data_IF_366692205741
#
_entry.id   IF_366692205741
#
_cell.length_a   1.000
_cell.length_b   1.000
_cell.length_c   1.000
_cell.angle_alpha   90.00
_cell.angle_beta   90.00
_cell.angle_gamma   90.00
#
_symmetry.space_group_name_H-M   'P 1'
#
loop_
_entity.id
_entity.type
_entity.pdbx_description
1 polymer ?
#
# COMPACT_ATOMS: atom_id res chain seq x y z
N UNK A 1 52.52 3.89 24.17
CA UNK A 1 52.08 4.59 22.80
C UNK A 1 51.73 3.66 21.83
N UNK A 2 51.93 2.42 21.36
CA UNK A 2 51.31 1.62 20.81
C UNK A 2 50.14 0.76 21.11
N UNK A 3 49.38 0.77 22.42
CA UNK A 3 48.34 0.41 22.97
C UNK A 3 47.34 1.29 22.69
N UNK A 4 47.30 2.56 23.13
CA UNK A 4 46.41 3.52 23.10
C UNK A 4 45.55 3.67 21.26
N UNK A 5 46.94 3.27 20.17
CA UNK A 5 46.19 3.63 19.13
C UNK A 5 45.34 1.80 18.51
N UNK A 6 45.55 1.16 19.19
CA UNK A 6 44.40 -0.75 19.24
C UNK A 6 43.29 0.16 19.41
N UNK A 7 43.60 0.50 21.30
CA UNK A 7 42.42 1.09 21.83
C UNK A 7 41.62 1.70 20.93
N UNK A 8 41.80 2.75 20.40
CA UNK A 8 41.08 3.61 19.41
C UNK A 8 40.62 3.19 18.18
N UNK A 9 41.29 2.47 17.65
CA UNK A 9 41.05 1.63 16.11
C UNK A 9 39.43 0.72 16.68
N UNK A 10 39.82 -0.01 17.90
CA UNK A 10 38.73 -0.88 18.30
C UNK A 10 37.04 -0.20 18.48
N UNK A 11 37.39 1.36 19.19
CA UNK A 11 36.71 1.99 19.83
C UNK A 11 35.59 2.61 18.57
N UNK A 12 36.40 2.69 17.21
CA UNK A 12 35.78 2.84 15.98
C UNK A 12 34.99 1.97 15.55
N UNK A 13 35.57 0.76 15.28
CA UNK A 13 34.92 -0.20 14.76
C UNK A 13 33.90 -0.75 15.52
N UNK A 14 33.53 -0.48 16.91
CA UNK A 14 32.18 -0.93 17.42
C UNK A 14 31.43 0.26 17.39
N UNK A 15 31.88 1.48 16.97
CA UNK A 15 31.10 2.87 16.87
C UNK A 15 30.08 2.31 15.25
N UNK A 16 31.35 2.24 14.16
CA UNK A 16 30.50 1.17 12.96
C UNK A 16 29.85 0.13 13.11
N UNK A 17 29.94 -0.66 13.90
CA UNK A 17 29.27 -1.29 13.68
C UNK A 17 27.54 -1.24 14.62
N UNK A 18 27.43 -0.03 15.33
CA UNK A 18 26.14 0.00 15.86
C UNK A 18 24.95 0.96 15.33
N UNK A 19 25.53 1.60 14.13
CA UNK A 19 24.45 2.08 12.78
C UNK A 19 23.92 1.35 12.10
N UNK A 20 24.19 0.01 12.51
CA UNK A 20 23.11 -0.68 11.07
C UNK A 20 21.90 -1.34 11.64
N UNK A 21 21.12 -0.61 12.37
CA UNK A 21 20.18 -1.14 13.02
C UNK A 21 19.43 0.09 12.16
N UNK A 22 18.80 -0.72 11.23
CA UNK A 22 17.74 -0.22 10.33
C UNK A 22 16.86 -1.59 10.69
N UNK A 23 15.75 -0.92 11.55
CA UNK A 23 14.47 -1.64 11.73
C UNK A 23 14.13 -1.82 10.77
N UNK A 24 13.89 -2.84 10.35
CA UNK A 24 12.49 -3.27 9.51
C UNK A 24 11.68 -3.85 10.02
N UNK A 25 10.16 -3.08 10.34
CA UNK A 25 9.51 -3.63 10.95
C UNK A 25 8.62 -4.55 10.24
N UNK A 26 8.90 -6.30 10.57
CA UNK A 26 8.67 -6.71 10.12
C UNK A 26 6.49 -7.19 10.43
N UNK A 27 6.09 -6.70 9.41
CA UNK A 27 4.67 -6.75 9.35
C UNK A 27 4.58 -7.98 9.36
N UNK A 28 3.83 -8.41 10.59
CA UNK A 28 3.40 -10.79 10.83
C UNK A 28 2.25 -10.53 9.92
N UNK A 29 2.48 -10.85 8.87
CA UNK A 29 1.78 -12.34 8.03
C UNK A 29 1.31 -13.13 8.27
N UNK A 30 -0.29 -13.58 8.05
CA UNK A 30 -0.95 -15.05 8.41
C UNK A 30 0.25 -15.85 7.72
N UNK A 31 0.51 -17.26 7.81
CA UNK A 31 1.05 -17.72 6.97
C UNK A 31 0.51 -17.79 5.52
N UNK A 32 1.37 -18.14 4.90
CA UNK A 32 0.84 -18.32 3.46
C UNK A 32 -0.25 -19.73 3.30
N UNK A 33 0.10 -21.24 3.73
CA UNK A 33 -0.71 -21.85 4.00
C UNK A 33 -2.04 -21.34 4.06
N UNK A 34 -3.14 -20.06 4.13
CA UNK A 34 -4.34 -19.17 4.48
C UNK A 34 -5.00 -19.00 3.35
N UNK A 35 -3.33 -18.48 2.87
CA UNK A 35 -3.92 -17.69 1.42
C UNK A 35 -4.20 -18.79 0.27
N UNK A 36 -4.31 -20.22 0.40
CA UNK A 36 -3.99 -21.30 -0.51
C UNK A 36 -5.37 -21.48 -1.41
N UNK A 37 -6.55 -20.77 -0.14
CA UNK A 37 -7.45 -21.56 -0.41
C UNK A 37 -8.64 -19.93 -0.88
N UNK A 38 -8.26 -19.13 -1.00
CA UNK A 38 -8.96 -18.39 -1.71
C UNK A 38 -8.50 -18.24 -3.31
N UNK A 39 -10.01 -18.41 -3.74
CA UNK A 39 -10.58 -18.49 -5.34
C UNK A 39 -10.75 -17.40 -5.79
N UNK A 40 -11.52 -16.60 -4.68
CA UNK A 40 -12.98 -15.19 -4.85
C UNK A 40 -12.26 -14.27 -4.46
N UNK A 41 -11.53 -13.00 -4.85
CA UNK A 41 -11.71 -11.46 -3.94
C UNK A 41 -12.64 -10.31 -4.49
N UNK A 42 -13.00 -10.37 -3.33
CA UNK A 42 -13.93 -8.84 -3.39
C UNK A 42 -12.83 -7.91 -3.62
N UNK A 43 -12.95 -6.71 -4.62
CA UNK A 43 -12.44 -5.67 -4.67
C UNK A 43 -13.39 -4.20 -4.54
N UNK A 44 -12.74 -3.91 -3.16
CA UNK A 44 -13.95 -2.66 -2.78
C UNK A 44 -12.93 -1.22 -3.28
N UNK A 45 -13.03 -0.56 -3.79
CA UNK A 45 -13.22 0.93 -4.15
C UNK A 45 -11.83 1.28 -3.41
N UNK A 46 -11.12 2.03 -3.60
CA UNK A 46 -9.68 2.53 -2.64
C UNK A 46 -10.92 3.89 -1.81
N UNK A 47 -10.40 3.81 -0.79
CA UNK A 47 -10.52 5.00 0.06
C UNK A 47 -9.66 5.99 0.58
N UNK A 48 -10.10 7.40 0.89
CA UNK A 48 -9.24 8.57 1.42
C UNK A 48 -8.93 8.11 3.17
N UNK A 49 -7.67 8.16 3.18
CA UNK A 49 -7.27 7.69 4.71
C UNK A 49 -7.35 9.18 4.91
N UNK A 50 -8.16 10.31 6.04
CA UNK A 50 -8.16 11.55 6.76
C UNK A 50 -8.61 11.41 7.95
N UNK A 51 -8.07 12.29 8.71
CA UNK A 51 -8.12 12.86 10.43
C UNK A 51 -9.72 12.42 10.23
N UNK A 52 -10.51 13.04 9.71
CA UNK A 52 -11.66 12.97 9.87
C UNK A 52 -12.40 11.85 8.59
N UNK A 53 -12.15 11.12 8.40
CA UNK A 53 -12.48 10.03 7.26
C UNK A 53 -13.19 8.97 8.48
N UNK A 54 -14.98 8.88 8.35
CA UNK A 54 -15.45 7.85 8.86
C UNK A 54 -14.89 6.34 8.14
N UNK A 55 -13.99 5.74 8.33
CA UNK A 55 -13.42 4.62 7.52
C UNK A 55 -14.01 3.29 8.13
N UNK A 56 -14.70 2.33 7.73
CA UNK A 56 -15.24 1.46 8.47
C UNK A 56 -13.86 0.29 9.16
N UNK A 57 -12.77 0.40 7.74
CA UNK A 57 -11.66 -0.34 8.44
C UNK A 57 -10.83 0.85 9.28
N UNK A 58 -9.95 0.27 10.18
CA UNK A 58 -9.14 1.39 10.76
C UNK A 58 -7.81 1.85 9.91
N UNK A 59 -8.27 3.25 9.85
CA UNK A 59 -7.02 4.20 8.97
C UNK A 59 -6.10 4.73 9.86
N UNK A 60 -5.02 3.84 10.19
CA UNK A 60 -3.92 4.67 11.12
C UNK A 60 -3.27 6.10 10.02
N UNK A 61 -3.72 7.53 10.59
CA UNK A 61 -3.13 8.67 10.25
C UNK A 61 -1.56 8.37 10.58
N UNK A 62 -1.01 8.76 9.83
CA UNK A 62 0.51 9.12 10.03
C UNK A 62 1.14 9.75 9.25
N UNK A 63 1.90 10.90 10.02
CA UNK A 63 2.56 12.51 9.73
C UNK A 63 3.29 11.95 8.42
N UNK A 64 4.01 10.79 8.81
CA UNK A 64 4.94 10.71 7.63
C UNK A 64 4.49 10.78 6.30
N UNK A 65 3.40 9.57 6.46
CA UNK A 65 2.95 9.31 4.53
C UNK A 65 1.67 9.85 4.53
N UNK A 66 1.01 10.66 5.34
CA UNK A 66 -0.26 11.48 5.36
C UNK A 66 -0.13 12.92 4.44
N UNK A 67 -1.13 13.51 3.95
CA UNK A 67 -0.94 14.60 3.14
C UNK A 67 -2.28 14.72 2.44
N UNK A 68 -2.37 15.96 1.71
CA UNK A 68 -2.96 16.43 0.59
C UNK A 68 -3.69 15.00 -0.53
N UNK A 69 -4.47 15.03 -1.18
CA UNK A 69 -5.56 13.91 -1.83
C UNK A 69 -5.87 14.51 -3.05
N UNK A 70 -5.41 14.25 -4.32
CA UNK A 70 -5.93 14.88 -5.27
C UNK A 70 -7.15 14.29 -5.63
N UNK A 71 -8.41 15.16 -6.15
CA UNK A 71 -9.50 14.24 -6.22
C UNK A 71 -9.59 13.28 -7.37
N UNK A 72 -8.95 13.36 -8.30
CA UNK A 72 -8.53 12.27 -9.25
C UNK A 72 -7.62 10.83 -8.65
N UNK A 73 -8.07 10.95 -7.37
CA UNK A 73 -6.99 9.69 -7.14
C UNK A 73 -7.50 8.59 -6.68
N UNK A 74 -8.56 8.98 -6.24
CA UNK A 74 -9.57 7.06 -6.09
C UNK A 74 -9.67 6.93 -7.51
N UNK A 75 -10.05 7.45 -8.82
CA UNK A 75 -10.44 7.19 -10.06
C UNK A 75 -8.90 6.75 -10.42
N UNK A 76 -8.00 6.96 -10.22
CA UNK A 76 -6.94 6.89 -10.75
C UNK A 76 -5.79 5.81 -10.13
N UNK A 77 -6.45 5.35 -8.78
CA UNK A 77 -6.01 4.04 -8.21
C UNK A 77 -6.79 2.66 -8.96
N UNK A 78 -8.05 3.28 -8.63
CA UNK A 78 -8.75 2.16 -9.12
C UNK A 78 -8.56 1.54 -10.71
N UNK A 79 -8.44 2.41 -11.24
CA UNK A 79 -8.30 2.28 -12.73
C UNK A 79 -7.06 1.50 -12.55
N UNK A 80 -5.68 1.97 -11.55
CA UNK A 80 -4.69 1.41 -12.19
C UNK A 80 -4.43 -0.27 -11.30
N UNK A 81 -5.13 -0.45 -10.60
CA UNK A 81 -5.55 -1.47 -9.90
C UNK A 81 -6.28 -2.53 -10.51
N UNK A 82 -7.39 -2.42 -11.06
CA UNK A 82 -7.56 -2.60 -11.93
C UNK A 82 -7.18 -3.49 -13.25
N UNK A 83 -6.33 -3.00 -13.66
CA UNK A 83 -5.11 -3.25 -14.83
C UNK A 83 -3.88 -3.69 -14.24
N UNK A 84 -3.69 -3.96 -13.06
CA UNK A 84 -2.77 -4.90 -12.76
C UNK A 84 -3.55 -6.04 -12.28
N UNK A 85 -4.48 -6.45 -11.12
CA UNK A 85 -5.27 -7.21 -11.09
C UNK A 85 -5.69 -8.29 -12.88
N UNK A 86 -5.60 -7.58 -13.08
CA UNK A 86 -5.86 -8.43 -14.44
C UNK A 86 -4.76 -9.38 -15.14
N UNK A 87 -3.69 -8.97 -14.46
CA UNK A 87 -2.59 -10.32 -14.81
C UNK A 87 -2.48 -11.26 -14.08
N UNK A 88 -3.60 -11.22 -12.74
CA UNK A 88 -3.70 -12.44 -11.92
C UNK A 88 -4.69 -12.70 -11.88
N UNK A 89 -5.05 -12.80 -13.10
CA UNK A 89 -7.09 -13.88 -13.63
C UNK A 89 -6.83 -15.25 -13.36
N UNK A 90 -5.25 -15.50 -13.65
CA UNK A 90 -5.48 -17.28 -13.69
C UNK A 90 -5.56 -17.65 -12.36
N UNK A 91 -5.04 -16.73 -11.64
CA UNK A 91 -5.24 -17.49 -10.27
C UNK A 91 -5.99 -17.03 -9.21
N UNK A 92 -6.75 -15.77 -9.67
CA UNK A 92 -8.21 -15.32 -8.82
C UNK A 92 -9.07 -15.21 -9.74
N UNK A 93 -10.36 -15.30 -9.03
CA UNK A 93 -11.47 -14.20 -9.63
C UNK A 93 -12.05 -13.05 -8.78
N UNK A 94 -11.43 -11.92 -9.05
CA UNK A 94 -11.67 -10.46 -8.89
C UNK A 94 -13.08 -10.01 -9.27
N UNK A 95 -13.79 -10.01 -8.26
CA UNK A 95 -15.09 -9.41 -8.14
C UNK A 95 -15.21 -8.02 -7.91
N UNK A 96 -15.53 -6.98 -8.68
CA UNK A 96 -15.51 -5.74 -8.41
C UNK A 96 -16.73 -4.90 -8.15
N UNK A 97 -16.88 -3.95 -6.95
CA UNK A 97 -18.07 -3.46 -7.06
C UNK A 97 -18.00 -2.21 -7.27
N UNK A 98 -19.28 -1.60 -7.92
CA UNK A 98 -19.57 0.06 -7.85
C UNK A 98 -19.51 0.94 -6.22
N UNK A 99 -19.27 2.18 -6.36
CA UNK A 99 -19.59 2.62 -5.18
C UNK A 99 -20.23 2.69 -5.01
N UNK A 100 -21.92 2.92 -5.56
CA UNK A 100 -22.86 2.68 -5.39
C UNK A 100 -23.77 1.24 -4.69
N UNK A 101 -22.87 0.21 -5.35
CA UNK A 101 -23.34 -1.17 -4.88
C UNK A 101 -22.97 -1.61 -3.36
N UNK A 102 -21.52 -1.14 -2.97
CA UNK A 102 -20.78 -1.32 -2.05
C UNK A 102 -21.33 -0.16 -0.67
N UNK A 103 -21.95 1.16 -1.20
CA UNK A 103 -22.46 1.66 -0.02
C UNK A 103 -23.66 1.05 0.54
N UNK A 104 -24.63 0.30 -0.85
CA UNK A 104 -26.01 -0.32 -0.05
C UNK A 104 -25.48 -1.68 0.67
N UNK A 105 -24.29 -2.08 -0.12
CA UNK A 105 -24.21 -3.70 0.79
C UNK A 105 -23.27 -3.20 2.19
N UNK A 106 -22.51 -1.97 2.74
CA UNK A 106 -22.06 -1.79 3.62
C UNK A 106 -22.99 -0.90 4.62
N UNK A 107 -23.71 -0.37 4.06
CA UNK A 107 -24.98 0.33 5.03
C UNK A 107 -25.92 -0.54 6.13
N UNK A 108 -25.92 -2.01 5.16
CA UNK A 108 -26.81 -3.02 6.27
C UNK A 108 -26.10 -3.74 7.23
N UNK A 109 -24.58 -3.64 6.53
CA UNK A 109 -24.07 -4.68 7.57
C UNK A 109 -23.63 -3.04 8.56
N UNK A 110 -23.13 -2.26 8.60
CA UNK A 110 -23.04 -1.76 9.85
C UNK A 110 -24.25 -1.32 10.70
N UNK A 111 -25.87 -1.53 9.91
CA UNK A 111 -26.62 -1.69 10.97
C UNK A 111 -26.96 -3.06 11.97
N UNK A 112 -25.87 -4.24 11.58
CA UNK A 112 -25.86 -5.10 12.34
C UNK A 112 -24.78 -5.43 12.96
N UNK A 113 -23.36 -4.89 12.63
CA UNK A 113 -22.09 -4.72 13.48
C UNK A 113 -21.44 -3.70 12.79
N UNK A 114 -19.87 -3.27 13.71
CA UNK A 114 -18.71 -2.35 13.81
C UNK A 114 -18.02 -2.91 13.91
N UNK A 115 -17.72 -4.51 14.53
CA UNK A 115 -16.81 -5.07 14.37
C UNK A 115 -16.14 -5.40 12.99
N UNK A 116 -15.05 -4.32 12.83
CA UNK A 116 -14.49 -4.80 11.36
C UNK A 116 -14.00 -6.35 10.89
N UNK A 117 -13.78 -7.37 11.91
CA UNK A 117 -13.85 -8.74 11.04
C UNK A 117 -14.85 -9.07 10.92
N UNK A 118 -15.90 -8.94 11.41
CA UNK A 118 -17.38 -9.47 11.06
C UNK A 118 -18.10 -8.40 9.59
N UNK A 119 -17.58 -7.71 9.96
CA UNK A 119 -17.44 -6.70 8.33
C UNK A 119 -17.00 -7.51 7.77
N UNK A 120 -16.26 -7.64 7.15
CA UNK A 120 -15.53 -8.26 6.07
C UNK A 120 -16.24 -9.54 5.97
N UNK A 121 -16.15 -10.81 6.71
CA UNK A 121 -16.92 -11.75 6.93
C UNK A 121 -18.46 -11.84 6.17
N UNK A 122 -19.66 -10.76 6.79
CA UNK A 122 -20.28 -10.48 6.05
C UNK A 122 -20.29 -9.69 4.62
N UNK A 123 -19.41 -8.88 4.22
CA UNK A 123 -19.08 -8.85 2.77
C UNK A 123 -19.03 -9.96 1.62
N UNK A 124 -17.88 -10.89 2.60
CA UNK A 124 -18.00 -11.64 1.49
C UNK A 124 -18.76 -12.76 1.52
N UNK A 125 -19.74 -12.91 2.69
CA UNK A 125 -21.13 -13.86 2.68
C UNK A 125 -21.89 -12.96 1.95
N UNK A 126 -22.08 -11.67 1.62
CA UNK A 126 -23.24 -11.15 0.57
C UNK A 126 -22.82 -10.98 -0.62
N UNK A 127 -21.67 -10.96 -1.43
CA UNK A 127 -20.94 -11.48 -2.27
C UNK A 127 -20.36 -12.71 -2.66
N UNK A 128 -20.51 -13.80 -2.05
CA UNK A 128 -19.95 -14.75 -2.37
C UNK A 128 -18.43 -14.94 -2.96
N UNK A 129 -17.37 -13.87 -2.10
CA UNK A 129 -15.80 -14.18 -2.09
C UNK A 129 -15.57 -15.27 -0.94
N UNK A 130 -13.80 -15.26 -1.05
CA UNK A 130 -13.13 -15.84 0.27
C UNK A 130 -12.77 -14.78 0.54
N UNK A 131 -12.28 -13.43 0.08
CA UNK A 131 -11.71 -12.85 0.63
C UNK A 131 -11.71 -11.29 0.15
N UNK A 132 -11.10 -9.78 1.04
CA UNK A 132 -11.26 -8.88 0.64
C UNK A 132 -10.05 -7.83 0.16
N UNK A 133 -9.86 -7.50 -1.07
CA UNK A 133 -8.66 -6.40 -1.28
C UNK A 133 -9.36 -5.32 -1.23
N UNK A 134 -8.87 -4.35 0.18
CA UNK A 134 -8.94 -3.07 0.31
C UNK A 134 -8.04 -2.03 0.25
N UNK A 135 -7.92 -1.05 -0.35
CA UNK A 135 -6.84 -0.16 -0.73
C UNK A 135 -7.29 1.45 -0.01
N UNK A 136 -6.19 2.16 0.31
CA UNK A 136 -6.34 3.16 1.06
C UNK A 136 -5.14 4.32 0.53
N UNK A 137 -5.40 5.39 0.98
CA UNK A 137 -5.14 6.43 -0.14
C UNK A 137 -4.91 7.14 1.20
N UNK A 138 -3.57 8.01 1.37
CA UNK A 138 -2.99 8.68 2.10
C UNK A 138 -2.46 10.40 1.78
N UNK A 139 -1.95 10.21 0.84
CA UNK A 139 -1.27 11.01 -0.20
C UNK A 139 -1.50 10.75 -1.77
N UNK A 140 -1.89 11.95 -2.12
CA UNK A 140 -2.14 11.87 -3.89
C UNK A 140 -1.34 13.34 -4.35
N UNK A 141 -0.16 13.62 -4.52
CA UNK A 141 -0.02 15.21 -5.06
C UNK A 141 0.69 15.04 -6.26
N UNK A 142 -0.06 15.77 -7.51
CA UNK A 142 0.91 15.57 -9.04
C UNK A 142 2.22 16.18 -8.89
N UNK A 143 2.80 16.29 -9.87
CA UNK A 143 3.98 17.32 -9.90
C UNK A 143 3.57 18.90 -10.07
N UNK A 144 4.53 19.47 -10.25
CA UNK A 144 4.06 20.92 -10.71
C UNK A 144 5.37 21.30 -11.31
N UNK A 145 5.29 21.40 -12.68
CA UNK A 145 6.33 21.70 -13.51
C UNK A 145 6.41 20.95 -14.87
N UNK A 146 7.60 20.28 -15.55
CA UNK A 146 7.61 19.54 -16.79
C UNK A 146 8.30 18.47 -15.95
N UNK A 147 8.20 17.33 -17.27
CA UNK A 147 8.99 16.22 -17.02
C UNK A 147 10.95 16.59 -17.26
N UNK A 148 10.74 17.87 -17.63
CA UNK A 148 12.21 17.99 -17.62
C UNK A 148 12.46 19.20 -16.50
N UNK A 149 11.62 20.14 -16.03
CA UNK A 149 11.96 21.25 -14.95
C UNK A 149 10.66 21.05 -13.98
N UNK A 150 10.98 21.04 -12.78
CA UNK A 150 10.24 20.90 -11.85
C UNK A 150 10.42 21.62 -11.03
N UNK A 151 8.95 22.10 -10.19
CA UNK A 151 8.89 23.02 -9.31
C UNK A 151 8.76 22.25 -7.82
N UNK A 152 7.53 21.48 -8.12
CA UNK A 152 6.96 20.23 -6.60
C UNK A 152 6.95 19.12 -7.37
N UNK A 153 7.57 17.98 -6.53
CA UNK A 153 7.75 16.87 -7.23
C UNK A 153 6.69 16.27 -6.90
N UNK A 154 5.97 15.02 -7.78
CA UNK A 154 4.89 14.24 -7.43
C UNK A 154 5.31 13.48 -6.13
N UNK A 155 4.22 13.21 -5.37
CA UNK A 155 3.93 12.83 -3.91
C UNK A 155 3.09 11.78 -4.08
N UNK A 156 3.40 10.27 -3.85
CA UNK A 156 2.08 9.16 -3.40
C UNK A 156 2.49 8.45 -1.91
N UNK A 157 1.61 8.14 -1.60
CA UNK A 157 1.34 7.11 -0.62
C UNK A 157 0.08 6.25 -0.41
N UNK A 158 0.09 5.08 -0.39
CA UNK A 158 -1.14 4.48 -0.22
C UNK A 158 -0.91 2.55 0.90
N UNK A 159 -1.74 2.35 0.90
CA UNK A 159 -1.40 0.88 1.21
C UNK A 159 -2.76 -0.04 0.61
N UNK A 160 -2.35 -0.90 0.55
CA UNK A 160 -3.61 -2.54 0.43
C UNK A 160 -3.42 -3.72 1.39
N UNK A 161 -4.45 -4.31 1.67
CA UNK A 161 -4.75 -4.86 2.18
C UNK A 161 -5.89 -5.85 1.94
N UNK A 162 -5.23 -7.34 1.88
CA UNK A 162 -6.23 -8.30 1.73
C UNK A 162 -6.58 -9.10 2.78
N UNK A 163 -7.60 -9.47 3.37
CA UNK A 163 -8.48 -9.78 4.24
C UNK A 163 -8.94 -11.47 3.78
N UNK A 164 -8.79 -12.06 4.87
CA UNK A 164 -9.56 -13.35 5.08
C UNK A 164 -10.88 -13.67 5.08
N UNK A 165 -11.72 -13.80 4.29
CA UNK A 165 -13.07 -13.66 4.47
C UNK A 165 -14.03 -14.64 5.58
N UNK A 166 -13.08 -15.72 5.76
CA UNK A 166 -13.59 -16.71 6.90
C UNK A 166 -13.34 -16.18 8.26
N UNK A 167 -12.08 -15.47 8.20
CA UNK A 167 -11.85 -14.79 9.71
C UNK A 167 -11.74 -13.53 10.04
N UNK A 168 -11.81 -12.25 8.92
CA UNK A 168 -11.65 -11.42 8.96
C UNK A 168 -10.37 -10.87 9.28
N UNK A 169 -9.39 -11.52 9.07
CA UNK A 169 -8.22 -11.26 9.73
C UNK A 169 -6.99 -10.88 8.54
N UNK A 170 -6.25 -10.11 8.83
CA UNK A 170 -4.89 -9.45 7.24
C UNK A 170 -4.07 -10.90 6.92
N UNK A 171 -4.54 -11.38 5.85
CA UNK A 171 -3.55 -12.24 5.31
C UNK A 171 -2.34 -11.48 4.54
N UNK A 172 -2.37 -10.19 3.95
CA UNK A 172 -1.47 -9.65 3.02
C UNK A 172 -1.65 -8.29 3.04
N UNK A 173 -0.64 -7.52 3.72
CA UNK A 173 -0.55 -6.11 3.55
C UNK A 173 0.76 -5.28 2.93
N UNK A 174 0.76 -4.36 2.54
CA UNK A 174 1.73 -3.97 1.59
C UNK A 174 0.94 -1.93 1.63
N UNK A 175 2.42 -1.29 1.91
CA UNK A 175 2.44 -0.11 1.82
C UNK A 175 3.13 0.71 0.77
N UNK A 176 2.93 1.39 -0.18
CA UNK A 176 3.98 2.16 -0.70
C UNK A 176 3.65 3.90 -0.61
N UNK A 177 4.96 4.58 -0.40
CA UNK A 177 5.27 6.23 -0.18
C UNK A 177 6.14 6.32 -0.35
N UNK A 178 6.33 7.64 -1.29
CA UNK A 178 7.29 7.83 -2.04
C UNK A 178 7.01 9.59 -2.84
N UNK A 179 8.10 10.49 -2.57
CA UNK A 179 8.04 11.42 -2.89
C UNK A 179 9.66 11.78 -4.03
N UNK A 180 9.27 11.88 -5.25
CA UNK A 180 10.23 11.77 -6.41
C UNK A 180 11.19 12.52 -5.95
N UNK A 181 12.56 11.77 -5.47
CA UNK A 181 13.69 12.50 -5.46
C UNK A 181 14.63 13.30 -6.90
N UNK A 182 15.47 14.53 -6.46
CA UNK A 182 16.35 14.01 -8.06
C UNK A 182 17.36 12.94 -7.72
N UNK A 183 17.66 12.45 -9.06
CA UNK A 183 18.61 11.59 -9.32
C UNK A 183 20.24 11.80 -8.51
N UNK A 184 19.94 12.79 -8.66
CA UNK A 184 21.70 13.20 -7.84
C UNK A 184 21.33 12.72 -6.07
N UNK A 185 20.48 13.08 -5.84
CA UNK A 185 20.16 12.60 -4.21
C UNK A 185 19.89 10.94 -4.26
N UNK A 186 18.83 10.51 -5.02
CA UNK A 186 18.33 9.04 -4.87
C UNK A 186 19.23 8.05 -6.28
N UNK A 187 20.37 7.93 -6.29
CA UNK A 187 21.01 7.00 -7.57
C UNK A 187 19.66 5.53 -6.85
N UNK A 188 19.90 5.01 -5.96
CA UNK A 188 19.49 3.75 -5.67
C UNK A 188 18.07 3.97 -6.16
N UNK A 189 17.61 4.53 -6.31
CA UNK A 189 15.73 4.64 -6.54
C UNK A 189 15.96 4.23 -8.11
N UNK A 190 16.91 4.61 -8.82
CA UNK A 190 16.82 4.77 -10.43
C UNK A 190 15.64 3.66 -11.15
N UNK A 191 15.98 2.15 -10.46
CA UNK A 191 15.26 1.15 -10.53
C UNK A 191 13.85 1.16 -10.34
N UNK A 192 13.49 2.49 -9.45
CA UNK A 192 12.02 2.52 -9.21
C UNK A 192 11.12 3.65 -10.77
N UNK A 193 12.16 4.67 -10.87
CA UNK A 193 12.01 5.58 -11.88
C UNK A 193 12.16 5.37 -13.01
N UNK A 194 13.08 4.23 -13.61
CA UNK A 194 12.94 3.38 -15.01
C UNK A 194 13.40 4.50 -15.81
N UNK A 195 13.72 5.88 -15.79
CA UNK A 195 14.10 7.00 -16.54
C UNK A 195 14.29 8.28 -16.11
N UNK A 196 15.26 9.08 -16.67
CA UNK A 196 15.72 10.03 -16.18
C UNK A 196 14.89 11.75 -16.58
N UNK A 197 13.43 11.46 -15.62
CA UNK A 197 12.52 12.24 -16.14
C UNK A 197 11.43 12.39 -14.67
N UNK A 198 11.04 13.40 -14.46
CA UNK A 198 10.06 13.69 -13.54
C UNK A 198 8.65 12.83 -13.69
N UNK A 199 8.26 11.73 -12.69
CA UNK A 199 7.23 10.90 -12.86
C UNK A 199 6.19 11.86 -12.56
N UNK A 200 4.74 11.84 -13.28
CA UNK A 200 3.15 12.36 -12.58
C UNK A 200 2.86 11.42 -11.46
N UNK A 201 2.12 11.61 -10.52
CA UNK A 201 1.90 11.01 -9.24
C UNK A 201 1.02 9.42 -10.00
N UNK A 202 0.21 9.40 -11.33
CA UNK A 202 -0.30 8.31 -12.04
C UNK A 202 0.84 7.30 -11.91
N UNK A 203 2.16 7.74 -12.89
CA UNK A 203 3.44 6.69 -13.17
C UNK A 203 3.97 6.61 -11.80
N UNK A 204 4.00 7.19 -10.75
CA UNK A 204 4.60 7.08 -9.59
C UNK A 204 3.49 5.90 -8.90
N UNK A 205 2.25 5.91 -8.66
CA UNK A 205 1.25 5.06 -8.30
C UNK A 205 0.73 3.94 -9.30
N UNK A 206 1.73 4.14 -10.49
CA UNK A 206 1.97 2.43 -11.13
C UNK A 206 2.56 2.03 -10.72
N UNK A 207 4.14 2.67 -10.77
CA UNK A 207 5.12 1.81 -9.74
C UNK A 207 5.09 1.06 -8.43
N UNK A 208 4.42 2.03 -7.58
CA UNK A 208 4.40 1.80 -6.67
C UNK A 208 3.45 0.53 -6.50
N UNK A 209 2.23 0.42 -7.54
CA UNK A 209 1.67 -0.64 -7.05
C UNK A 209 2.30 -1.81 -7.67
N UNK A 210 3.06 -1.85 -8.99
CA UNK A 210 3.91 -3.10 -9.32
C UNK A 210 4.60 -3.25 -8.56
N UNK A 211 5.13 -2.69 -7.70
CA UNK A 211 6.52 -2.92 -6.31
C UNK A 211 6.06 -3.46 -5.74
N UNK A 212 4.70 -3.21 -4.84
CA UNK A 212 4.07 -3.83 -3.75
C UNK A 212 3.28 -5.13 -4.12
N UNK A 213 2.41 -5.58 -5.38
CA UNK A 213 2.29 -6.43 -5.85
C UNK A 213 3.24 -7.77 -6.27
N UNK A 214 4.78 -7.59 -6.23
CA UNK A 214 5.80 -8.60 -6.00
C UNK A 214 5.40 -9.55 -4.95
N UNK A 215 5.04 -9.21 -3.85
CA UNK A 215 4.80 -9.53 -2.54
C UNK A 215 3.46 -10.07 -2.23
N UNK A 216 2.43 -10.30 -3.04
CA UNK A 216 1.21 -10.36 -3.50
C UNK A 216 1.22 -12.17 -3.52
N UNK A 217 0.21 -12.67 -2.59
CA UNK A 217 0.30 -13.92 -2.06
C UNK A 217 -0.17 -14.60 -4.00
N UNK A 218 1.10 -15.34 -4.49
CA UNK A 218 0.28 -15.77 -5.69
C UNK A 218 -0.18 -17.59 -4.94
N UNK A 219 -1.13 -18.42 -5.72
CA UNK A 219 -1.33 -19.76 -5.47
C UNK A 219 -0.35 -20.59 -6.52
#
# INVERSE_FOLDING_TARGET
MKDFKKLYFAIIIILFLSLNSCSKTKTAYLPYETAKNINSILVLPFEICSENSESFFYCPVREVISGYVEPSAKETLNRLLKKILSNYSSHYNFIFLSENEFENIISQILEETKNPAEIIKELCKKTNTQGVLYGRIYRFIERKGSSFSIVEPASVAFALVLYDGETGKILWMEEFYETQKPLSENILNIKLYGKLKWLSAEELAERGLIKIFKTFPLK
#
